data_IF_993419095145
#
_entry.id   IF_993419095145
#
_cell.length_a   1.000
_cell.length_b   1.000
_cell.length_c   1.000
_cell.angle_alpha   90.00
_cell.angle_beta   90.00
_cell.angle_gamma   90.00
#
_symmetry.space_group_name_H-M   'P 1'
#
loop_
_entity.id
_entity.type
_entity.pdbx_description
1 polymer ?
#
# COMPACT_ATOMS: atom_id res chain seq x y z
N UNK A 1 18.30 7.49 -6.92
CA UNK A 1 16.66 6.54 -6.86
C UNK A 1 15.72 7.73 -5.94
N UNK A 2 14.53 7.96 -6.39
CA UNK A 2 13.65 8.49 -7.06
C UNK A 2 12.40 7.90 -5.83
N UNK A 3 12.72 8.57 -4.45
CA UNK A 3 11.44 8.00 -2.87
C UNK A 3 10.65 8.24 -3.59
N UNK A 4 9.77 8.81 -4.35
CA UNK A 4 8.59 9.10 -4.77
C UNK A 4 7.96 7.91 -5.44
N UNK A 5 8.84 7.00 -5.95
CA UNK A 5 9.12 6.28 -7.58
C UNK A 5 8.88 5.03 -6.34
N UNK A 6 9.51 4.63 -5.50
CA UNK A 6 9.84 4.03 -4.81
C UNK A 6 8.63 3.86 -3.35
N UNK A 7 7.66 4.58 -3.31
CA UNK A 7 6.80 4.77 -2.69
C UNK A 7 5.38 4.09 -3.01
N UNK A 8 5.70 4.69 -4.11
CA UNK A 8 4.94 4.54 -5.69
C UNK A 8 4.51 2.26 -5.74
N UNK A 9 5.32 2.41 -6.12
CA UNK A 9 5.57 1.04 -6.12
C UNK A 9 5.23 0.05 -5.23
N UNK A 10 5.58 0.53 -3.74
CA UNK A 10 5.30 -0.27 -2.77
C UNK A 10 3.90 -0.35 -2.22
N UNK A 11 3.02 0.71 -2.58
CA UNK A 11 1.63 0.62 -2.62
C UNK A 11 1.06 -0.46 -3.90
N UNK A 12 1.81 -0.55 -5.18
CA UNK A 12 1.12 -1.42 -6.43
C UNK A 12 1.86 -2.50 -6.05
N UNK A 13 2.77 -3.33 -5.27
CA UNK A 13 2.89 -4.39 -4.37
C UNK A 13 2.16 -4.94 -3.33
N UNK A 14 1.63 -3.72 -2.58
CA UNK A 14 0.01 -4.01 -1.47
C UNK A 14 -0.96 -4.17 -2.52
N UNK A 15 -1.49 -3.53 -3.40
CA UNK A 15 -3.17 -4.18 -4.01
C UNK A 15 -2.21 -5.26 -4.58
N UNK A 16 -1.31 -5.79 -5.73
CA UNK A 16 -1.12 -6.93 -6.00
C UNK A 16 -1.61 -7.94 -5.41
N UNK A 17 -1.21 -8.10 -3.64
CA UNK A 17 -1.15 -9.03 -3.50
C UNK A 17 -2.50 -9.30 -2.83
N UNK A 18 -3.54 -8.20 -2.54
CA UNK A 18 -4.63 -8.03 -2.16
C UNK A 18 -5.31 -8.89 -3.57
N UNK A 19 -5.01 -8.71 -4.76
CA UNK A 19 -5.31 -8.35 -5.86
C UNK A 19 -5.48 -9.99 -6.44
N UNK A 20 -4.63 -10.60 -5.93
CA UNK A 20 -4.05 -12.01 -6.81
C UNK A 20 -4.46 -12.85 -5.83
N UNK A 21 -4.86 -12.52 -4.07
CA UNK A 21 -5.80 -13.09 -3.37
C UNK A 21 -7.62 -13.11 -3.29
N UNK A 22 -7.75 -12.12 -3.77
CA UNK A 22 -9.14 -11.91 -3.52
C UNK A 22 -10.27 -12.12 -5.26
N UNK A 23 -9.31 -12.36 -6.38
CA UNK A 23 -9.32 -12.61 -7.29
C UNK A 23 -10.95 -11.90 -7.65
N UNK A 24 -12.08 -12.61 -7.47
CA UNK A 24 -12.80 -11.98 -8.17
C UNK A 24 -14.15 -11.89 -6.69
N UNK A 25 -13.31 -12.05 -5.69
CA UNK A 25 -13.81 -11.14 -4.34
C UNK A 25 -14.06 -10.37 -3.84
N UNK A 26 -15.27 -9.58 -3.29
CA UNK A 26 -15.26 -8.42 -2.78
C UNK A 26 -14.13 -8.00 -1.75
N UNK A 27 -13.38 -7.31 -0.90
CA UNK A 27 -12.39 -7.14 -0.31
C UNK A 27 -12.94 -6.79 0.70
N UNK A 28 -14.56 -6.06 0.82
CA UNK A 28 -15.44 -6.75 2.14
C UNK A 28 -16.29 -7.70 2.84
N UNK A 29 -15.65 -8.80 1.96
CA UNK A 29 -15.65 -10.12 1.73
C UNK A 29 -14.86 -11.00 3.09
N UNK A 30 -13.45 -9.96 2.96
CA UNK A 30 -12.70 -10.29 3.69
C UNK A 30 -12.90 -10.56 5.46
N UNK A 31 -12.49 -11.60 5.99
CA UNK A 31 -12.43 -12.09 7.62
C UNK A 31 -11.13 -11.34 7.95
N UNK A 32 -11.34 -10.53 9.27
CA UNK A 32 -9.89 -9.89 10.14
C UNK A 32 -8.57 -10.80 9.79
N UNK A 33 -8.70 -12.08 9.92
CA UNK A 33 -7.92 -13.21 9.72
C UNK A 33 -7.03 -13.04 8.33
N UNK A 34 -7.75 -13.17 7.32
CA UNK A 34 -7.64 -12.99 6.15
C UNK A 34 -6.96 -11.80 5.84
N UNK A 35 -7.71 -10.70 5.85
CA UNK A 35 -6.74 -9.52 5.99
C UNK A 35 -5.64 -9.41 6.64
N UNK A 36 -5.40 -9.53 8.42
CA UNK A 36 -4.10 -9.85 8.49
C UNK A 36 -3.31 -10.67 7.82
N UNK A 37 -3.09 -11.16 7.53
CA UNK A 37 -2.36 -12.53 6.61
C UNK A 37 -1.99 -11.97 5.28
N UNK A 38 -2.93 -11.44 4.87
CA UNK A 38 -2.72 -10.30 3.33
C UNK A 38 -1.53 -9.09 3.99
N UNK A 39 -2.15 -8.85 4.53
CA UNK A 39 -0.96 -7.04 5.70
C UNK A 39 0.23 -8.08 5.81
N UNK A 40 0.70 -9.09 6.70
CA UNK A 40 1.52 -9.71 6.71
C UNK A 40 2.79 -10.14 5.32
N UNK A 41 1.82 -10.41 4.43
CA UNK A 41 2.41 -10.78 3.08
C UNK A 41 2.77 -9.51 2.51
N UNK A 42 1.71 -8.86 2.45
CA UNK A 42 2.12 -7.53 1.40
C UNK A 42 3.53 -6.68 2.04
N UNK A 43 3.48 -6.76 3.19
CA UNK A 43 4.47 -6.10 4.41
C UNK A 43 6.14 -6.96 3.60
N UNK A 44 6.44 -7.93 3.82
CA UNK A 44 7.27 -9.29 3.74
C UNK A 44 7.37 -8.86 1.99
N UNK A 45 6.75 -8.90 1.19
CA UNK A 45 7.13 -8.17 -0.28
C UNK A 45 7.89 -6.77 -0.32
N UNK A 46 7.27 -6.17 0.56
CA UNK A 46 7.62 -4.70 0.29
C UNK A 46 8.49 -4.80 0.98
N UNK A 47 9.13 -4.98 1.83
CA UNK A 47 11.01 -5.50 2.63
C UNK A 47 11.51 -5.69 1.48
N UNK A 48 11.22 -6.55 1.19
CA UNK A 48 11.66 -7.48 0.13
C UNK A 48 12.54 -6.29 -1.26
N UNK A 49 11.31 -5.74 -2.00
CA UNK A 49 11.45 -4.95 -2.59
C UNK A 49 12.35 -3.81 -2.24
N UNK A 50 12.33 -2.64 -1.27
CA UNK A 50 12.94 -2.11 -0.69
C UNK A 50 14.32 -2.49 -0.09
N UNK A 51 15.04 -3.38 0.38
CA UNK A 51 16.17 -4.23 0.23
C UNK A 51 16.81 -4.35 -0.98
N UNK A 52 16.32 -4.93 -2.13
CA UNK A 52 16.51 -4.91 -3.62
C UNK A 52 17.07 -3.76 -3.87
N UNK A 53 16.27 -2.61 -3.91
CA UNK A 53 16.43 -1.09 -4.17
C UNK A 53 17.47 -0.20 -2.97
N UNK A 54 18.07 -1.28 -2.03
CA UNK A 54 19.13 -0.39 -1.39
C UNK A 54 18.45 0.47 -0.38
N UNK A 55 17.42 0.31 0.01
CA UNK A 55 16.88 0.81 1.41
C UNK A 55 16.78 -0.18 2.65
N UNK A 56 17.45 0.33 3.51
CA UNK A 56 17.97 -0.23 4.43
C UNK A 56 16.54 -0.49 6.01
N UNK A 57 16.98 -1.00 6.39
CA UNK A 57 15.27 -1.42 7.55
C UNK A 57 15.50 0.39 8.84
N UNK A 58 16.49 0.76 8.93
CA UNK A 58 16.00 2.08 9.08
C UNK A 58 16.33 2.97 9.06
N UNK A 59 15.60 2.80 7.11
CA UNK A 59 15.26 3.94 6.81
C UNK A 59 13.74 4.19 6.44
N UNK A 60 12.96 3.19 6.99
CA UNK A 60 11.82 2.97 6.51
C UNK A 60 10.90 2.76 8.00
N UNK A 61 9.66 2.74 7.57
CA UNK A 61 8.43 2.35 8.89
C UNK A 61 7.14 1.86 8.40
N UNK A 62 6.76 0.81 8.44
CA UNK A 62 5.03 1.15 8.31
C UNK A 62 4.19 1.42 9.60
N UNK A 63 3.47 2.33 8.68
CA UNK A 63 2.81 2.99 9.94
C UNK A 63 1.13 3.51 9.26
N UNK A 64 0.44 3.70 10.43
CA UNK A 64 -0.85 4.10 9.67
C UNK A 64 -0.86 5.78 9.06
N UNK A 65 -1.39 6.52 7.84
CA UNK A 65 -1.40 7.62 7.64
C UNK A 65 -2.62 8.19 6.75
N UNK A 66 -2.63 9.23 7.41
CA UNK A 66 -4.36 9.89 7.25
C UNK A 66 -4.53 10.05 5.44
N UNK A 67 -5.30 9.77 4.37
CA UNK A 67 -5.25 9.68 3.20
C UNK A 67 -6.67 9.66 2.99
N UNK A 68 -6.94 10.86 1.92
CA UNK A 68 -8.48 11.09 1.32
C UNK A 68 -8.97 9.95 0.70
N UNK A 69 -8.05 8.60 0.25
CA UNK A 69 -8.72 7.39 -0.42
C UNK A 69 -10.09 7.02 -0.22
N UNK A 70 -10.87 7.49 0.80
CA UNK A 70 -11.87 6.46 1.30
C UNK A 70 -13.25 6.38 0.50
N UNK A 71 -12.96 5.96 -1.06
CA UNK A 71 -13.94 6.12 -1.71
C UNK A 71 -13.82 5.55 -3.29
N UNK A 72 -12.48 4.59 -3.04
CA UNK A 72 -12.25 3.96 -4.11
C UNK A 72 -12.01 2.54 -4.14
N UNK A 73 -12.82 1.96 -5.11
CA UNK A 73 -12.50 0.21 -4.91
C UNK A 73 -10.93 -0.05 -4.54
N UNK A 74 -10.80 -1.02 -3.44
CA UNK A 74 -9.34 -1.69 -3.08
C UNK A 74 -9.86 -3.11 -3.03
N UNK A 75 -9.33 -3.95 -3.67
CA UNK A 75 -7.60 -3.77 -4.27
C UNK A 75 -7.92 -2.86 -5.67
N UNK A 76 -6.63 -2.40 -6.44
CA UNK A 76 -6.69 -1.92 -7.72
C UNK A 76 -5.89 -2.22 -8.66
N UNK A 77 -5.95 -1.82 -10.08
CA UNK A 77 -4.54 -1.69 -10.68
C UNK A 77 -3.45 -1.07 -10.57
N UNK A 78 -2.42 -1.24 -10.81
CA UNK A 78 -1.10 -1.09 -10.99
C UNK A 78 -1.26 0.21 -11.77
N UNK A 79 -1.56 0.22 -12.59
CA UNK A 79 -1.81 1.85 -13.44
C UNK A 79 -2.96 2.92 -12.62
N UNK A 80 -3.66 2.64 -12.08
CA UNK A 80 -4.60 3.30 -11.05
C UNK A 80 -3.43 3.34 -9.55
N UNK A 81 -2.47 3.14 -8.88
CA UNK A 81 -1.89 3.22 -7.89
C UNK A 81 -0.51 4.46 -8.15
N UNK A 82 -0.75 5.51 -7.51
CA UNK A 82 -0.56 6.84 -7.85
C UNK A 82 -1.46 8.19 -8.61
N UNK A 83 -2.02 7.76 -9.49
CA UNK A 83 -2.87 8.30 -10.07
C UNK A 83 -4.07 9.16 -9.74
N UNK A 84 -3.87 8.85 -7.91
CA UNK A 84 -4.66 9.85 -7.13
C UNK A 84 -6.64 10.15 -6.69
N UNK A 85 -6.74 10.05 -5.79
CA UNK A 85 -8.05 10.55 -5.18
C UNK A 85 -7.72 12.38 -4.57
N UNK A 86 -8.92 12.43 -4.79
CA UNK A 86 -9.02 13.96 -4.76
C UNK A 86 -10.12 15.02 -3.60
N UNK A 87 -11.25 13.71 -3.64
CA UNK A 87 -12.58 13.89 -2.57
C UNK A 87 -12.85 13.09 -2.34
N UNK A 88 -12.08 12.51 -0.52
CA UNK A 88 -12.50 11.62 0.09
C UNK A 88 -12.62 12.50 1.43
N UNK A 89 -13.44 12.14 2.82
CA UNK A 89 -13.21 13.09 4.58
C UNK A 89 -11.79 12.64 4.83
N UNK A 90 -10.87 12.00 4.26
CA UNK A 90 -9.71 11.69 5.14
C UNK A 90 -9.75 10.50 5.90
N UNK A 91 -9.38 9.52 5.83
CA UNK A 91 -9.21 8.00 6.45
C UNK A 91 -7.80 7.59 7.08
N UNK A 92 -7.89 6.70 7.85
CA UNK A 92 -6.52 6.04 8.80
C UNK A 92 -6.71 4.94 7.80
N UNK A 93 -5.09 5.16 7.45
CA UNK A 93 -5.03 4.04 6.06
C UNK A 93 -3.32 3.27 6.43
N UNK A 94 -3.58 1.78 6.30
CA UNK A 94 -1.99 1.04 5.72
C UNK A 94 -1.30 2.41 5.31
N UNK A 95 0.06 2.71 5.63
CA UNK A 95 0.80 3.13 4.65
C UNK A 95 2.71 3.38 5.34
N UNK A 96 3.38 3.78 4.64
CA UNK A 96 4.75 3.20 4.83
C UNK A 96 5.53 5.03 4.55
N UNK A 97 6.53 4.55 5.71
CA UNK A 97 6.96 6.04 5.17
C UNK A 97 8.76 5.64 5.35
N UNK A 98 9.13 6.48 4.28
CA UNK A 98 10.58 6.12 3.89
C UNK A 98 11.79 7.76 3.82
N UNK A 99 12.44 7.67 4.43
CA UNK A 99 12.78 8.95 4.38
C UNK A 99 12.50 10.25 4.92
N UNK A 100 11.39 10.07 5.78
CA UNK A 100 10.72 10.87 6.20
C UNK A 100 9.22 11.87 5.19
N UNK A 101 9.20 10.83 3.70
CA UNK A 101 8.14 11.07 3.15
C UNK A 101 7.61 9.72 3.25
N UNK A 102 5.96 9.87 3.19
CA UNK A 102 5.10 9.10 3.77
C UNK A 102 4.14 8.69 2.05
N UNK A 103 3.68 7.41 2.36
CA UNK A 103 3.05 6.97 0.92
C UNK A 103 1.61 6.05 1.73
N UNK A 104 0.10 6.35 1.55
CA UNK A 104 -0.50 5.53 1.47
C UNK A 104 -0.29 4.23 0.75
N UNK A 105 -0.55 2.90 1.34
CA UNK A 105 -0.21 1.76 0.47
C UNK A 105 -1.73 1.59 -0.49
N UNK A 106 -2.32 2.12 0.22
CA UNK A 106 -4.20 1.85 -0.98
C UNK A 106 -3.73 2.73 -2.20
N UNK A 107 -3.81 3.42 -2.08
CA UNK A 107 -3.69 4.58 -3.48
C UNK A 107 -2.00 4.87 -3.98
N UNK A 108 -1.42 4.58 -2.96
CA UNK A 108 -0.01 5.09 -3.89
C UNK A 108 0.66 6.64 -3.33
N UNK A 109 -0.26 7.66 -2.14
CA UNK A 109 -0.32 9.08 -2.30
C UNK A 109 0.19 9.22 -0.91
#
# INVERSE_FOLDING_TARGET
>A
MDVDNVLVECAKIYNRVYRDALRSRDYYDLTNEEEDALDSRAREEIEAYLSSVGIPPEDYEFATVHCNCSELPFPRDEERVGTGAMSGRGVDTPGLIVKGRKVCLLCGR
#
